data_IF_072170969811
#
_entry.id   IF_072170969811
#
_cell.length_a   1.000
_cell.length_b   1.000
_cell.length_c   1.000
_cell.angle_alpha   90.00
_cell.angle_beta   90.00
_cell.angle_gamma   90.00
#
_symmetry.space_group_name_H-M   'P 1'
#
loop_
_entity.id
_entity.type
_entity.pdbx_description
1 polymer ?
#
# COMPACT_ATOMS: atom_id res chain seq x y z
N UNK A 1 34.57 53.87 -30.81
CA UNK A 1 35.62 54.17 -31.91
C UNK A 1 36.45 55.21 -31.39
N UNK A 2 37.64 54.46 -30.92
CA UNK A 2 38.78 55.83 -30.59
C UNK A 2 40.02 54.05 -30.54
N UNK A 3 40.78 54.09 -31.23
CA UNK A 3 42.09 53.78 -31.38
C UNK A 3 43.43 54.49 -30.55
N UNK A 4 44.10 53.71 -30.16
CA UNK A 4 45.51 53.90 -29.61
C UNK A 4 46.25 53.43 -29.86
N UNK A 5 46.90 54.50 -30.83
CA UNK A 5 48.38 54.19 -31.56
C UNK A 5 48.79 54.84 -30.18
N UNK A 6 50.05 54.29 -30.31
CA UNK A 6 51.41 54.72 -29.93
C UNK A 6 52.66 54.59 -30.52
N UNK A 7 53.72 55.06 -29.54
CA UNK A 7 55.11 55.36 -30.34
C UNK A 7 54.78 57.13 -30.95
N UNK A 8 55.63 57.95 -30.60
CA UNK A 8 57.24 57.67 -29.85
C UNK A 8 57.64 59.64 -29.65
N UNK A 9 58.17 59.89 -28.58
CA UNK A 9 59.67 59.19 -28.00
C UNK A 9 60.10 59.91 -26.56
N UNK A 10 60.96 59.93 -25.83
CA UNK A 10 62.09 60.56 -24.81
C UNK A 10 60.71 61.73 -23.82
N UNK A 11 60.84 60.75 -22.77
CA UNK A 11 60.17 61.91 -21.15
C UNK A 11 59.26 61.47 -20.23
N UNK A 12 59.94 60.30 -19.61
CA UNK A 12 59.29 59.95 -18.44
C UNK A 12 57.56 59.69 -18.31
N UNK A 13 57.08 58.48 -18.67
CA UNK A 13 55.50 58.17 -18.48
C UNK A 13 54.98 58.19 -16.89
N UNK A 14 54.58 59.12 -16.52
CA UNK A 14 53.48 59.47 -15.47
C UNK A 14 52.33 58.67 -15.35
N UNK A 15 51.94 57.29 -15.68
CA UNK A 15 50.32 56.97 -15.05
C UNK A 15 50.35 57.10 -13.82
N UNK A 16 48.95 58.01 -14.06
CA UNK A 16 48.40 58.76 -13.25
C UNK A 16 46.96 57.22 -12.99
N UNK A 17 47.01 57.03 -11.88
CA UNK A 17 45.61 55.42 -11.71
C UNK A 17 44.71 56.03 -12.07
N UNK A 18 43.68 55.82 -12.63
CA UNK A 18 42.15 56.08 -12.46
C UNK A 18 41.65 55.85 -11.44
N UNK A 19 41.16 57.04 -10.83
CA UNK A 19 39.90 56.80 -9.55
C UNK A 19 39.17 56.68 -9.45
N UNK A 20 39.13 54.88 -9.67
CA UNK A 20 38.06 54.31 -9.25
C UNK A 20 36.88 54.84 -8.52
N UNK A 21 35.77 55.49 -8.51
CA UNK A 21 35.14 56.76 -7.80
C UNK A 21 34.38 55.74 -6.57
N UNK A 22 34.36 56.17 -5.77
CA UNK A 22 33.87 54.78 -4.52
C UNK A 22 32.04 54.73 -4.83
N UNK A 23 31.87 55.59 -5.17
CA UNK A 23 30.61 55.36 -6.45
C UNK A 23 30.09 54.12 -6.79
N UNK A 24 31.01 54.01 -8.00
CA UNK A 24 30.95 52.93 -8.71
C UNK A 24 30.91 51.45 -7.83
N UNK A 25 31.84 51.10 -7.33
CA UNK A 25 32.17 50.09 -5.90
C UNK A 25 30.21 50.46 -5.10
N UNK A 26 30.06 51.42 -4.48
CA UNK A 26 28.94 51.00 -3.89
C UNK A 26 27.48 50.73 -4.85
N UNK A 27 27.86 51.12 -6.03
CA UNK A 27 26.25 50.76 -6.85
C UNK A 27 26.51 48.84 -7.36
N UNK A 28 27.87 48.86 -7.37
CA UNK A 28 28.00 47.00 -7.78
C UNK A 28 27.62 46.07 -6.44
N UNK A 29 28.17 47.01 -5.21
CA UNK A 29 27.77 46.21 -4.23
C UNK A 29 25.78 46.73 -4.31
N UNK A 30 25.28 47.21 -3.79
CA UNK A 30 24.04 47.40 -4.19
C UNK A 30 23.18 46.27 -5.17
N UNK A 31 23.45 46.10 -6.18
CA UNK A 31 23.14 45.39 -7.49
C UNK A 31 23.39 43.44 -6.74
N UNK A 32 24.90 43.49 -6.16
CA UNK A 32 25.18 42.25 -5.54
C UNK A 32 23.65 41.98 -4.82
N UNK A 33 23.97 43.14 -3.84
CA UNK A 33 22.69 42.68 -2.96
C UNK A 33 21.25 42.58 -3.31
N UNK A 34 20.53 42.96 -4.47
CA UNK A 34 19.36 42.96 -4.65
C UNK A 34 19.54 41.46 -5.58
N UNK A 35 20.39 41.05 -6.52
CA UNK A 35 20.44 39.81 -6.77
C UNK A 35 20.54 38.50 -6.01
N UNK A 36 21.22 38.25 -4.65
CA UNK A 36 21.41 37.80 -3.79
C UNK A 36 20.27 37.90 -2.82
N UNK A 37 19.57 38.97 -2.67
CA UNK A 37 18.14 38.93 -1.93
C UNK A 37 16.76 38.06 -2.67
N UNK A 38 17.21 38.59 -4.09
CA UNK A 38 15.84 37.87 -4.95
C UNK A 38 16.19 36.40 -4.97
N UNK A 39 17.45 36.14 -5.13
CA UNK A 39 17.93 34.24 -5.05
C UNK A 39 17.20 33.90 -3.96
N UNK A 40 17.50 34.32 -2.37
CA UNK A 40 17.23 33.91 -1.49
C UNK A 40 15.77 34.17 -1.33
N UNK A 41 15.30 35.19 -2.51
CA UNK A 41 13.67 34.95 -1.96
C UNK A 41 13.08 33.93 -2.51
N UNK A 42 13.31 33.42 -4.00
CA UNK A 42 13.14 32.01 -4.88
C UNK A 42 13.37 31.05 -4.11
N UNK A 43 14.53 30.81 -3.53
CA UNK A 43 14.97 29.32 -2.94
C UNK A 43 13.89 29.42 -1.56
N UNK A 44 13.39 30.08 -0.98
CA UNK A 44 12.72 30.32 0.15
C UNK A 44 10.83 30.29 -0.55
N UNK A 45 10.98 30.86 -1.27
CA UNK A 45 9.63 30.59 -2.16
C UNK A 45 9.43 28.92 -2.48
N UNK A 46 10.40 28.95 -3.22
CA UNK A 46 10.12 27.16 -3.97
C UNK A 46 10.29 26.11 -2.45
N UNK A 47 10.97 26.60 -1.55
CA UNK A 47 10.82 25.65 -0.26
C UNK A 47 9.21 25.76 0.10
N UNK A 48 8.82 26.60 0.08
CA UNK A 48 7.30 27.17 0.73
C UNK A 48 6.46 26.43 -0.41
N UNK A 49 7.04 26.00 -1.52
CA UNK A 49 6.01 25.37 -2.56
C UNK A 49 6.34 23.65 -2.35
N UNK A 50 6.63 23.10 -1.41
CA UNK A 50 6.79 21.75 -0.51
C UNK A 50 5.18 21.73 -0.48
N UNK A 51 3.97 20.83 -0.72
CA UNK A 51 3.09 20.93 -0.89
C UNK A 51 2.49 20.16 0.38
N UNK A 52 3.41 19.85 1.27
CA UNK A 52 3.18 19.01 2.80
C UNK A 52 2.26 19.55 3.59
N UNK A 53 2.87 20.71 4.09
CA UNK A 53 2.21 21.43 4.75
C UNK A 53 0.82 21.64 5.07
N UNK A 54 -0.13 22.00 3.90
CA UNK A 54 -1.56 22.12 3.81
C UNK A 54 -2.17 21.08 4.13
N UNK A 55 -2.08 20.05 3.06
CA UNK A 55 -1.87 17.77 3.70
C UNK A 55 -2.00 18.03 5.17
N UNK A 56 -1.43 18.42 6.07
CA UNK A 56 -0.54 18.17 7.17
C UNK A 56 -1.41 18.90 7.98
N UNK A 57 -1.65 20.06 8.05
CA UNK A 57 -2.99 20.99 8.36
C UNK A 57 -4.22 20.57 8.28
N UNK A 58 -4.76 20.22 7.33
CA UNK A 58 -5.60 19.70 6.90
C UNK A 58 -5.64 18.39 7.84
N UNK A 59 -5.08 17.26 7.68
CA UNK A 59 -5.50 15.91 8.77
C UNK A 59 -5.00 16.59 10.16
N UNK A 60 -4.87 17.69 10.39
CA UNK A 60 -4.02 17.77 12.05
C UNK A 60 -5.39 18.45 12.11
N UNK A 61 -6.00 19.51 11.69
CA UNK A 61 -7.60 20.46 12.13
C UNK A 61 -8.43 19.23 11.96
N UNK A 62 -8.66 18.32 11.00
CA UNK A 62 -9.61 17.50 10.98
C UNK A 62 -9.13 16.19 11.83
N UNK A 63 -8.25 15.96 12.41
CA UNK A 63 -7.97 15.11 13.51
C UNK A 63 -8.28 16.01 14.77
N UNK A 64 -8.28 17.11 15.24
CA UNK A 64 -8.59 17.77 15.85
C UNK A 64 -9.87 18.01 16.14
N UNK A 65 -10.72 17.53 15.49
CA UNK A 65 -12.48 17.89 15.31
C UNK A 65 -12.52 16.39 16.04
N UNK A 66 -11.94 15.70 16.03
CA UNK A 66 -12.62 13.91 16.29
C UNK A 66 -11.60 13.67 17.51
N UNK A 67 -10.63 14.13 18.12
CA UNK A 67 -9.78 13.30 19.06
C UNK A 67 -9.62 14.44 20.42
N UNK A 68 -10.76 14.70 20.69
CA UNK A 68 -11.30 14.98 22.63
C UNK A 68 -11.29 13.57 23.18
N UNK A 69 -11.04 12.73 22.88
CA UNK A 69 -10.87 11.45 23.86
C UNK A 69 -9.49 10.79 23.96
N UNK A 70 -9.28 10.45 25.12
CA UNK A 70 -7.38 9.71 25.23
C UNK A 70 -7.01 8.70 24.35
N UNK A 71 -7.17 8.65 23.18
CA UNK A 71 -6.56 7.91 21.70
C UNK A 71 -5.09 7.94 22.17
N UNK A 72 -4.45 7.05 22.52
CA UNK A 72 -2.93 6.53 23.07
C UNK A 72 -2.34 7.16 21.84
N UNK A 73 -0.78 8.01 22.14
CA UNK A 73 -0.57 8.53 20.80
C UNK A 73 0.29 7.56 20.14
N UNK A 74 0.93 6.27 20.56
CA UNK A 74 1.12 4.67 20.17
C UNK A 74 0.18 4.70 18.85
N UNK A 75 -1.04 4.49 19.17
CA UNK A 75 -1.86 4.18 17.97
C UNK A 75 -1.95 5.27 17.03
N UNK A 76 -1.29 6.58 17.37
CA UNK A 76 -2.26 7.58 16.44
C UNK A 76 -1.75 7.53 14.85
N UNK A 77 -0.72 6.74 14.82
CA UNK A 77 -0.18 6.60 13.15
C UNK A 77 -1.02 5.76 12.39
N UNK A 78 -1.94 4.43 13.02
CA UNK A 78 -2.37 3.77 12.53
C UNK A 78 -4.13 3.60 12.61
N UNK A 79 -4.33 4.85 13.19
CA UNK A 79 -6.06 5.88 12.97
C UNK A 79 -6.20 6.51 11.85
N UNK A 80 -6.62 6.09 10.67
CA UNK A 80 -7.31 7.23 9.84
C UNK A 80 -8.58 7.25 9.97
N UNK A 81 -9.14 8.94 9.88
CA UNK A 81 -10.20 9.28 9.25
C UNK A 81 -10.59 9.46 7.58
N UNK A 82 -10.89 8.20 7.39
CA UNK A 82 -11.60 8.68 5.47
C UNK A 82 -12.50 9.00 5.55
N UNK A 83 -12.82 10.57 4.46
CA UNK A 83 -13.61 10.96 3.61
C UNK A 83 -13.93 10.31 2.35
N UNK A 84 -14.76 9.35 1.90
CA UNK A 84 -15.43 8.91 0.85
C UNK A 84 -16.23 9.71 0.07
N UNK A 85 -15.01 9.76 -0.89
CA UNK A 85 -16.29 11.06 -1.99
C UNK A 85 -18.08 10.77 -2.31
N UNK A 86 -18.19 9.41 -2.22
CA UNK A 86 -19.33 8.74 -2.77
C UNK A 86 -20.46 8.52 -1.77
N UNK A 87 -20.12 8.87 -0.38
CA UNK A 87 -21.18 8.59 0.66
C UNK A 87 -20.91 9.58 1.73
N UNK A 88 -21.21 9.96 2.89
CA UNK A 88 -21.17 10.47 4.35
C UNK A 88 -21.37 9.61 5.04
N UNK A 89 -20.10 9.43 5.90
CA UNK A 89 -19.86 8.37 7.27
C UNK A 89 -21.18 8.79 7.97
N UNK A 90 -21.63 9.88 8.46
CA UNK A 90 -22.10 10.57 9.32
C UNK A 90 -22.10 10.23 10.80
N UNK A 91 -22.74 9.90 11.58
CA UNK A 91 -22.16 9.68 12.99
C UNK A 91 -20.87 8.98 13.01
N UNK A 92 -20.74 8.03 12.36
CA UNK A 92 -18.92 7.53 12.32
C UNK A 92 -17.95 7.96 11.61
N UNK A 93 -18.10 9.30 11.14
CA UNK A 93 -17.21 10.13 10.77
C UNK A 93 -16.08 10.53 11.33
N UNK A 94 -16.35 10.15 12.73
CA UNK A 94 -15.27 10.14 13.72
C UNK A 94 -14.69 9.17 14.63
N UNK A 95 -15.30 7.36 13.81
CA UNK A 95 -14.94 6.31 14.23
C UNK A 95 -13.65 5.81 13.25
N UNK A 96 -12.03 5.84 14.07
CA UNK A 96 -10.59 5.30 13.26
C UNK A 96 -10.90 4.21 12.48
N UNK A 97 -10.56 3.97 11.42
CA UNK A 97 -10.43 2.97 10.20
C UNK A 97 -8.67 2.24 10.47
N UNK A 98 -8.52 0.95 10.81
CA UNK A 98 -7.50 0.58 10.19
C UNK A 98 -7.49 0.17 8.65
N UNK A 99 -6.14 -0.18 8.45
CA UNK A 99 -6.01 -0.64 7.25
C UNK A 99 -5.49 -1.71 6.89
N UNK A 100 -5.79 -3.13 5.97
CA UNK A 100 -4.79 -4.66 6.09
C UNK A 100 -4.87 -4.67 5.05
N UNK A 101 -3.78 -5.53 4.55
CA UNK A 101 -4.55 -6.61 3.44
C UNK A 101 -3.75 -7.99 3.55
N UNK A 102 -4.93 -8.74 3.25
CA UNK A 102 -4.28 -10.47 3.44
C UNK A 102 -3.47 -11.11 2.17
N UNK A 103 -1.69 -11.00 2.60
CA UNK A 103 -1.27 -11.46 1.24
C UNK A 103 -1.10 -12.97 1.54
N UNK A 104 -1.89 -13.88 0.53
CA UNK A 104 -1.29 -14.86 0.34
C UNK A 104 -1.16 -16.02 -0.81
N UNK A 105 -0.99 -16.97 -1.27
CA UNK A 105 -0.70 -17.87 -2.45
C UNK A 105 -2.11 -18.64 -2.46
N UNK A 106 -2.28 -19.10 -3.78
CA UNK A 106 -4.13 -19.83 -3.90
C UNK A 106 -4.14 -20.69 -3.68
N UNK A 107 -5.38 -21.56 -2.68
CA UNK A 107 -5.43 -22.65 -1.94
C UNK A 107 -4.36 -22.90 -0.55
N UNK A 108 -4.35 -21.67 0.21
CA UNK A 108 -4.57 -21.22 1.33
C UNK A 108 -5.00 -20.92 2.10
N UNK A 109 -6.17 -21.12 1.92
CA UNK A 109 -7.53 -20.69 2.82
C UNK A 109 -8.08 -19.47 3.02
N UNK A 110 -7.14 -18.68 2.66
CA UNK A 110 -7.61 -17.28 2.84
C UNK A 110 -9.25 -16.63 1.87
N UNK A 111 -9.48 -17.52 1.05
CA UNK A 111 -11.30 -17.18 1.02
C UNK A 111 -11.96 -16.97 2.65
N UNK A 112 -11.65 -18.35 2.75
CA UNK A 112 -12.60 -18.39 4.11
C UNK A 112 -12.21 -18.03 5.28
N UNK A 113 -10.91 -17.78 5.44
CA UNK A 113 -10.39 -16.21 6.23
C UNK A 113 -11.07 -15.02 6.06
N UNK A 114 -11.37 -14.26 4.67
CA UNK A 114 -11.76 -13.17 4.47
C UNK A 114 -13.49 -13.33 4.56
N UNK A 115 -14.17 -14.79 4.61
CA UNK A 115 -15.08 -14.88 4.87
C UNK A 115 -15.74 -14.66 6.90
N UNK A 116 -14.90 -14.96 6.95
CA UNK A 116 -14.40 -14.99 8.83
C UNK A 116 -14.25 -13.17 8.91
N UNK A 117 -13.80 -12.79 9.09
CA UNK A 117 -13.43 -11.54 8.71
C UNK A 117 -14.37 -10.60 8.10
N UNK A 118 -15.43 -11.06 7.17
CA UNK A 118 -16.62 -10.33 6.95
C UNK A 118 -18.01 -10.64 7.72
N UNK A 119 -17.75 -11.80 8.50
CA UNK A 119 -18.95 -11.82 9.51
C UNK A 119 -18.83 -10.78 10.66
N UNK A 120 -18.05 -10.11 10.73
CA UNK A 120 -17.56 -8.77 12.32
C UNK A 120 -17.96 -7.68 11.49
N UNK A 121 -19.19 -6.94 11.79
CA UNK A 121 -20.09 -6.23 11.50
C UNK A 121 -19.05 -5.01 10.87
N UNK A 122 -18.26 -4.38 11.40
CA UNK A 122 -16.82 -3.27 11.35
C UNK A 122 -15.83 -3.54 10.76
N UNK A 123 -16.24 -4.60 10.32
CA UNK A 123 -14.72 -5.24 9.14
C UNK A 123 -15.15 -5.32 7.88
N UNK A 124 -14.36 -4.85 6.90
CA UNK A 124 -14.71 -5.33 5.34
C UNK A 124 -13.39 -5.57 4.49
N UNK A 125 -13.67 -6.26 3.85
CA UNK A 125 -11.96 -7.07 3.01
C UNK A 125 -13.26 -7.05 1.47
N UNK A 126 -12.31 -6.87 0.56
CA UNK A 126 -12.89 -6.27 -0.49
C UNK A 126 -12.77 -7.49 -1.99
N UNK A 127 -12.12 -8.58 -1.09
CA UNK A 127 -11.74 -9.46 -2.11
C UNK A 127 -10.38 -9.32 -2.83
N UNK A 128 -10.46 -10.24 -4.09
CA UNK A 128 -9.13 -10.34 -4.91
C UNK A 128 -8.96 -9.15 -5.83
N UNK A 129 -9.23 -7.83 -4.98
CA UNK A 129 -9.02 -6.37 -5.52
C UNK A 129 -7.99 -6.70 -6.94
N UNK A 130 -7.05 -7.02 -6.77
CA UNK A 130 -5.66 -7.22 -7.81
C UNK A 130 -5.91 -8.23 -8.71
N UNK A 131 -6.73 -9.33 -8.88
CA UNK A 131 -7.08 -10.30 -9.76
C UNK A 131 -7.12 -9.84 -10.96
N UNK A 132 -7.91 -8.66 -11.30
CA UNK A 132 -8.35 -7.83 -12.37
C UNK A 132 -6.87 -7.10 -13.05
N UNK A 133 -6.14 -7.64 -14.34
CA UNK A 133 -5.01 -6.98 -14.90
C UNK A 133 -5.24 -5.75 -14.89
N UNK A 134 -5.82 -4.80 -14.91
CA UNK A 134 -5.54 -3.27 -15.48
C UNK A 134 -5.55 -2.29 -14.15
N UNK A 135 -5.45 -2.71 -13.02
CA UNK A 135 -5.40 -2.39 -11.77
C UNK A 135 -4.13 -2.69 -11.52
N UNK A 136 -3.07 -3.95 -11.82
CA UNK A 136 -2.28 -3.89 -11.52
C UNK A 136 -0.88 -3.43 -13.02
N UNK A 137 -1.54 -2.87 -14.20
CA UNK A 137 -0.74 -2.67 -15.38
C UNK A 137 0.89 -2.02 -15.10
N UNK A 138 0.76 -0.99 -13.85
CA UNK A 138 2.11 -0.39 -13.25
C UNK A 138 1.53 0.31 -12.00
N UNK A 139 2.55 0.72 -11.24
CA UNK A 139 2.80 0.97 -9.81
C UNK A 139 1.55 1.82 -9.50
N UNK A 140 1.53 3.40 -10.44
CA UNK A 140 0.04 4.25 -10.30
C UNK A 140 -0.85 3.88 -10.54
N UNK A 141 -1.10 2.56 -11.08
CA UNK A 141 -2.73 2.03 -11.11
C UNK A 141 -2.69 1.15 -9.71
N UNK A 142 -1.53 0.50 -9.24
CA UNK A 142 -1.72 -0.31 -7.98
C UNK A 142 -2.16 0.93 -6.55
N UNK A 143 -0.99 1.82 -6.58
CA UNK A 143 -1.54 3.42 -5.59
C UNK A 143 -2.80 3.69 -5.69
N UNK A 144 -3.22 4.36 -7.27
CA UNK A 144 -4.58 4.20 -6.95
C UNK A 144 -5.62 3.58 -6.73
N UNK A 145 -5.44 2.55 -6.89
CA UNK A 145 -6.41 1.19 -6.82
C UNK A 145 -6.06 1.62 -4.88
N UNK A 146 -5.26 1.21 -4.13
CA UNK A 146 -4.94 1.13 -3.05
C UNK A 146 -5.92 2.71 -2.16
N UNK A 147 -5.42 3.45 -2.50
CA UNK A 147 -6.14 4.95 -2.38
C UNK A 147 -7.83 4.64 -2.30
N UNK A 148 -7.61 4.40 -3.27
CA UNK A 148 -9.70 4.03 -3.61
C UNK A 148 -10.11 3.35 -2.71
N UNK A 149 -9.80 1.96 -1.91
CA UNK A 149 -9.95 1.24 -1.21
C UNK A 149 -9.91 1.48 0.49
N UNK A 150 -8.99 2.39 0.51
CA UNK A 150 -8.71 2.80 2.00
C UNK A 150 -9.55 4.10 2.40
N UNK A 151 -9.55 5.05 0.83
CA UNK A 151 -10.36 6.41 1.10
C UNK A 151 -12.31 5.50 1.46
N UNK A 152 -12.80 4.39 1.09
CA UNK A 152 -13.89 3.77 1.15
C UNK A 152 -14.67 3.61 -0.19
N UNK A 153 -14.01 4.80 -0.91
CA UNK A 153 -14.28 5.26 -2.51
C UNK A 153 -14.08 3.67 -3.57
N UNK A 154 -15.05 2.24 -2.68
CA UNK A 154 -14.49 1.07 -3.37
C UNK A 154 -15.68 0.26 -3.94
N UNK A 155 -16.33 0.23 -5.00
CA UNK A 155 -17.65 -0.13 -4.45
C UNK A 155 -17.41 -1.88 -5.25
N UNK A 156 -18.07 -3.00 -4.09
CA UNK A 156 -18.36 -4.23 -4.18
C UNK A 156 -19.75 -4.52 -3.52
N UNK A 157 -19.79 -5.74 -3.74
CA UNK A 157 -20.93 -6.19 -2.82
C UNK A 157 -21.03 -6.31 -1.43
N UNK A 158 -19.65 -6.31 -1.14
CA UNK A 158 -19.93 -5.90 -0.02
C UNK A 158 -20.52 -4.92 1.14
N UNK A 159 -21.35 -5.21 1.91
CA UNK A 159 -22.01 -3.83 2.40
C UNK A 159 -20.90 -2.63 2.64
N UNK A 160 -21.60 -1.20 2.42
CA UNK A 160 -21.18 -0.05 2.37
C UNK A 160 -21.40 0.30 3.79
N UNK A 161 -20.69 -0.29 4.99
CA UNK A 161 -20.63 -0.06 6.48
C UNK A 161 -19.87 1.31 6.58
N UNK A 162 -20.81 2.24 6.46
CA UNK A 162 -20.48 3.91 7.06
C UNK A 162 -19.06 3.61 8.21
N UNK A 163 -19.90 2.65 9.11
CA UNK A 163 -18.93 2.91 10.67
C UNK A 163 -17.86 1.38 10.83
N UNK A 164 -17.53 1.27 9.15
CA UNK A 164 -16.43 0.43 9.04
C UNK A 164 -14.82 1.11 10.04
N UNK A 165 -14.52 -0.13 11.03
CA UNK A 165 -13.43 0.09 11.85
C UNK A 165 -12.43 -0.56 11.02
N UNK A 166 -12.25 -1.51 10.18
CA UNK A 166 -10.95 -1.90 9.80
C UNK A 166 -11.35 -2.33 8.13
N UNK A 167 -10.79 -1.58 7.24
CA UNK A 167 -10.73 -1.98 5.70
C UNK A 167 -9.94 -2.45 5.04
N UNK A 168 -10.00 -3.23 4.14
CA UNK A 168 -9.09 -3.77 3.29
C UNK A 168 -8.94 -4.65 2.29
N UNK A 169 -8.40 -5.73 1.55
CA UNK A 169 -8.83 -6.63 0.91
C UNK A 169 -7.81 -8.12 0.79
N UNK A 170 -7.99 -8.52 -0.35
CA UNK A 170 -7.19 -10.20 -0.16
C UNK A 170 -6.05 -9.91 -1.65
N UNK A 171 -5.09 -9.99 -1.53
CA UNK A 171 -3.75 -10.22 -2.36
C UNK A 171 -2.99 -11.00 -2.39
N UNK A 172 -3.25 -11.95 -3.55
CA UNK A 172 -2.28 -13.17 -4.39
C UNK A 172 -0.63 -12.68 -4.56
N UNK A 173 0.46 -13.74 -3.80
CA UNK A 173 1.81 -12.79 -4.21
C UNK A 173 1.93 -12.87 -5.72
N UNK A 174 1.00 -13.99 -6.56
CA UNK A 174 1.93 -13.47 -8.14
C UNK A 174 0.48 -12.68 -9.28
N UNK A 175 -0.32 -11.72 -8.18
CA UNK A 175 -0.98 -10.72 -8.74
C UNK A 175 -0.11 -9.18 -8.41
N UNK A 176 1.26 -9.05 -9.05
CA UNK A 176 2.17 -8.12 -9.25
C UNK A 176 2.23 -7.51 -8.05
N UNK A 177 2.10 -8.12 -6.84
CA UNK A 177 2.68 -7.65 -5.35
C UNK A 177 4.62 -7.68 -5.77
N UNK A 178 5.11 -9.26 -5.99
CA UNK A 178 6.61 -8.99 -5.56
C UNK A 178 6.97 -8.41 -6.79
N UNK A 179 6.30 -8.16 -7.65
CA UNK A 179 7.07 -6.97 -8.90
C UNK A 179 6.94 -5.85 -8.60
N UNK A 180 6.52 -5.24 -7.84
CA UNK A 180 6.22 -3.44 -7.75
C UNK A 180 6.45 -3.68 -6.07
N UNK A 181 7.46 -4.46 -5.16
CA UNK A 181 7.16 -4.50 -3.40
C UNK A 181 7.53 -3.42 -3.04
N UNK A 182 8.41 -2.22 -3.74
CA UNK A 182 9.34 -1.65 -2.79
C UNK A 182 8.20 -0.31 -2.60
N UNK A 183 7.54 0.04 -4.02
CA UNK A 183 6.58 1.11 -3.51
C UNK A 183 5.57 0.76 -2.84
N UNK A 184 5.29 -0.66 -2.92
CA UNK A 184 4.11 -0.97 -2.17
C UNK A 184 4.42 -0.57 -0.14
N UNK A 185 5.64 -1.52 -0.18
CA UNK A 185 6.23 -1.67 1.43
C UNK A 185 6.14 0.04 1.52
N UNK A 186 6.74 0.86 1.14
CA UNK A 186 6.60 2.57 1.10
C UNK A 186 5.02 2.84 1.34
N UNK A 187 4.34 2.92 0.44
CA UNK A 187 2.65 3.14 0.74
C UNK A 187 2.26 2.76 2.09
N UNK A 188 2.52 1.20 2.68
CA UNK A 188 2.00 0.35 3.39
C UNK A 188 2.87 1.20 4.86
N UNK A 189 3.70 1.30 4.71
CA UNK A 189 4.61 1.87 5.71
C UNK A 189 4.21 3.71 6.12
N UNK A 190 3.96 4.07 5.11
CA UNK A 190 3.50 5.73 5.32
C UNK A 190 1.90 5.52 5.44
N UNK A 191 1.15 4.56 4.92
CA UNK A 191 -0.21 4.44 5.49
C UNK A 191 -0.40 3.18 6.60
N UNK A 192 0.32 2.89 7.51
CA UNK A 192 -0.24 2.60 8.36
C UNK A 192 -0.70 0.98 8.54
N UNK A 193 -0.42 0.69 7.02
CA UNK A 193 -0.89 -1.21 7.19
C UNK A 193 -0.59 -1.81 7.36
N UNK A 194 -1.71 -2.91 7.79
CA UNK A 194 -1.18 -4.10 8.78
C UNK A 194 -0.99 -4.79 7.75
N UNK A 195 -0.10 -6.20 7.56
CA UNK A 195 -0.14 -6.99 6.47
C UNK A 195 -0.63 -8.44 7.32
N UNK A 196 -1.24 -8.83 6.71
CA UNK A 196 -1.82 -10.50 7.05
C UNK A 196 -1.01 -11.30 6.22
N UNK A 197 -0.32 -11.80 6.28
CA UNK A 197 0.54 -13.34 5.65
C UNK A 197 -0.55 -14.60 6.18
N UNK A 198 -0.74 -14.59 5.12
CA UNK A 198 -1.86 -16.84 5.28
C UNK A 198 -1.44 -17.29 4.68
N UNK A 199 -0.44 -18.32 4.74
CA UNK A 199 -0.13 -19.18 4.07
C UNK A 199 -0.41 -20.56 4.42
N UNK A 200 0.15 -22.20 3.75
CA UNK A 200 -0.09 -23.26 4.18
C UNK A 200 1.25 -24.23 4.27
N UNK A 201 1.46 -24.22 5.34
CA UNK A 201 2.93 -25.41 5.49
C UNK A 201 2.75 -26.72 4.69
N UNK A 202 1.47 -27.22 4.81
CA UNK A 202 1.45 -28.28 3.84
C UNK A 202 1.67 -28.05 2.29
N UNK A 203 2.69 -27.62 1.93
CA UNK A 203 2.52 -27.43 0.40
C UNK A 203 2.36 -27.96 -0.90
N UNK A 204 2.49 -29.75 -0.33
CA UNK A 204 1.68 -30.75 -1.25
C UNK A 204 0.33 -31.05 -1.01
N UNK A 205 -0.26 -30.62 0.28
CA UNK A 205 -1.75 -30.55 -0.10
C UNK A 205 -2.50 -29.16 -0.26
N UNK A 206 -1.44 -28.46 -0.70
CA UNK A 206 -1.82 -26.80 -1.39
C UNK A 206 -1.75 -27.26 -2.94
N UNK A 207 -0.78 -28.08 -3.42
CA UNK A 207 -0.53 -28.27 -4.88
C UNK A 207 -1.92 -28.82 -5.29
N UNK A 208 -2.06 -30.86 -4.45
CA UNK A 208 -3.16 -31.39 -4.96
C UNK A 208 -4.62 -30.93 -5.01
N UNK A 209 -4.83 -29.30 -3.74
CA UNK A 209 -5.92 -28.67 -4.00
C UNK A 209 -5.75 -27.63 -4.80
N UNK A 210 -4.68 -27.13 -5.81
CA UNK A 210 -4.52 -26.23 -6.82
C UNK A 210 -4.99 -27.06 -7.95
N UNK A 211 -4.48 -28.51 -8.25
CA UNK A 211 -4.76 -29.52 -9.06
C UNK A 211 -6.16 -29.60 -8.97
N UNK A 212 -7.15 -30.19 -8.03
CA UNK A 212 -8.67 -30.31 -8.08
C UNK A 212 -9.05 -28.60 -8.39
N UNK A 213 -9.00 -27.68 -8.06
CA UNK A 213 -9.52 -26.42 -8.22
C UNK A 213 -9.22 -26.16 -9.89
N UNK A 214 -8.13 -26.92 -10.62
CA UNK A 214 -7.79 -26.53 -11.63
C UNK A 214 -9.18 -27.51 -12.49
N UNK A 215 -9.13 -28.96 -12.78
CA UNK A 215 -9.59 -29.78 -12.95
C UNK A 215 -11.01 -29.41 -12.42
N UNK A 216 -11.40 -29.26 -11.71
CA UNK A 216 -12.66 -28.85 -10.94
C UNK A 216 -13.28 -27.55 -12.16
N UNK A 217 -12.77 -26.84 -12.33
CA UNK A 217 -12.76 -25.21 -13.16
C UNK A 217 -13.07 -25.87 -15.18
N UNK A 218 -12.91 -27.18 -15.64
CA UNK A 218 -12.69 -27.82 -16.51
C UNK A 218 -13.50 -28.42 -16.61
N UNK A 219 -14.06 -29.21 -16.10
CA UNK A 219 -14.70 -30.60 -15.73
C UNK A 219 -16.13 -30.32 -15.38
N UNK A 220 -16.54 -29.48 -14.17
CA UNK A 220 -17.70 -28.96 -13.70
C UNK A 220 -18.94 -29.59 -13.62
N UNK A 221 -18.22 -31.11 -12.73
CA UNK A 221 -19.22 -32.36 -13.17
C UNK A 221 -20.54 -32.30 -12.77
N UNK A 222 -21.40 -31.22 -11.67
CA UNK A 222 -22.63 -31.16 -11.53
C UNK A 222 -22.96 -29.78 -12.54
N UNK A 223 -23.68 -30.29 -13.48
CA UNK A 223 -24.25 -30.00 -14.57
C UNK A 223 -23.75 -28.33 -15.42
N UNK A 224 -22.37 -28.36 -15.33
CA UNK A 224 -21.86 -27.56 -16.22
C UNK A 224 -21.89 -25.89 -15.61
N UNK A 225 -22.86 -25.99 -14.70
CA UNK A 225 -23.18 -24.35 -14.00
C UNK A 225 -22.75 -23.72 -13.28
N UNK A 226 -22.15 -24.49 -12.12
CA UNK A 226 -21.21 -24.27 -11.17
C UNK A 226 -19.77 -23.55 -11.31
N UNK A 227 -19.24 -22.16 -10.39
CA UNK A 227 -18.22 -21.84 -9.70
C UNK A 227 -17.14 -22.99 -9.51
N UNK A 228 -15.71 -22.20 -10.35
CA UNK A 228 -14.35 -23.42 -9.16
C UNK A 228 -14.10 -23.35 -8.12
N UNK A 229 -15.08 -23.61 -7.13
CA UNK A 229 -15.15 -23.92 -5.56
C UNK A 229 -16.07 -24.44 -5.07
N UNK A 230 -16.09 -25.38 -4.01
CA UNK A 230 -16.97 -26.00 -3.30
C UNK A 230 -17.74 -25.25 -2.80
N UNK A 231 -19.21 -25.50 -2.73
CA UNK A 231 -20.02 -24.29 -2.35
C UNK A 231 -21.44 -24.98 -1.71
N UNK A 232 -21.21 -26.29 -1.93
CA UNK A 232 -22.28 -27.34 -1.17
C UNK A 232 -21.61 -28.50 -1.26
N UNK A 233 -22.27 -29.49 -0.39
CA UNK A 233 -22.00 -30.87 0.42
C UNK A 233 -21.63 -31.70 -0.83
N UNK A 234 -22.94 -31.85 -1.66
CA UNK A 234 -22.47 -32.53 -3.18
C UNK A 234 -21.39 -32.13 -3.93
N UNK A 235 -21.29 -30.91 -4.09
CA UNK A 235 -19.84 -30.78 -5.01
C UNK A 235 -18.66 -30.87 -3.67
N UNK A 236 -18.36 -31.07 -3.07
CA UNK A 236 -17.50 -31.49 -1.95
C UNK A 236 -17.23 -33.09 -2.10
N UNK A 237 -17.94 -33.83 -2.25
CA UNK A 237 -18.29 -35.41 -2.33
C UNK A 237 -17.72 -35.79 -3.66
N UNK A 238 -18.39 -34.99 -4.36
CA UNK A 238 -18.19 -35.01 -6.07
C UNK A 238 -16.70 -34.53 -6.67
N UNK A 239 -16.00 -33.60 -5.95
CA UNK A 239 -14.85 -33.53 -5.99
C UNK A 239 -13.58 -34.07 -5.26
N UNK A 240 -13.98 -34.44 -3.96
CA UNK A 240 -13.30 -35.51 -3.66
C UNK A 240 -12.95 -36.88 -4.05
N UNK A 241 -13.54 -37.17 -4.91
CA UNK A 241 -13.57 -38.40 -5.98
C UNK A 241 -12.00 -38.36 -7.00
N UNK A 242 -12.08 -37.19 -7.37
CA UNK A 242 -10.95 -36.76 -7.71
C UNK A 242 -9.26 -37.18 -7.38
N UNK A 243 -8.21 -38.00 -7.72
CA UNK A 243 -7.34 -37.97 -7.90
C UNK A 243 -6.38 -37.64 -8.68
N UNK A 244 -5.86 -36.17 -8.26
CA UNK A 244 -4.33 -35.50 -9.02
C UNK A 244 -3.33 -36.81 -9.94
N UNK A 245 -2.91 -36.62 -10.73
CA UNK A 245 -1.92 -37.05 -10.90
C UNK A 245 -0.73 -35.62 -10.55
N UNK A 246 0.50 -36.40 -9.99
CA UNK A 246 1.20 -35.52 -10.16
C UNK A 246 2.83 -35.67 -10.47
N UNK A 247 3.63 -35.02 -11.16
CA UNK A 247 4.52 -35.21 -11.68
C UNK A 247 5.73 -35.44 -10.66
N UNK A 248 6.34 -36.59 -10.25
CA UNK A 248 7.69 -37.05 -9.57
C UNK A 248 8.94 -36.11 -10.03
N UNK A 249 8.85 -35.67 -11.12
CA UNK A 249 10.22 -35.14 -11.70
C UNK A 249 10.67 -33.83 -11.43
N UNK A 250 9.22 -33.26 -11.84
CA UNK A 250 9.06 -31.93 -11.35
C UNK A 250 8.68 -31.70 -9.51
N UNK A 251 8.13 -32.27 -8.54
CA UNK A 251 7.94 -32.51 -7.70
C UNK A 251 8.60 -31.27 -6.77
N UNK A 252 10.15 -32.09 -6.65
CA UNK A 252 10.69 -31.31 -5.39
C UNK A 252 11.38 -29.73 -5.47
N UNK A 253 11.54 -29.35 -7.24
CA UNK A 253 11.43 -28.27 -7.37
C UNK A 253 10.30 -27.50 -7.41
N UNK A 254 9.30 -27.89 -7.55
CA UNK A 254 8.08 -27.08 -7.61
C UNK A 254 7.73 -26.94 -5.91
N UNK A 255 7.92 -27.88 -5.45
CA UNK A 255 7.79 -27.26 -3.74
C UNK A 255 8.58 -26.47 -2.87
N UNK A 256 9.89 -26.71 -3.87
CA UNK A 256 11.23 -25.71 -3.44
C UNK A 256 10.73 -23.67 -3.88
N UNK A 257 10.29 -24.31 -4.99
CA UNK A 257 9.68 -22.70 -5.61
C UNK A 257 8.63 -22.24 -4.64
N UNK A 258 7.65 -23.04 -4.43
CA UNK A 258 6.53 -22.85 -3.68
C UNK A 258 6.73 -22.49 -2.39
N UNK A 259 8.23 -22.48 -1.42
CA UNK A 259 8.47 -22.19 -0.31
C UNK A 259 9.60 -20.84 -0.78
N UNK A 260 10.20 -20.76 -1.29
CA UNK A 260 11.34 -19.86 -1.85
C UNK A 260 9.86 -18.25 -1.66
N UNK A 261 9.22 -18.51 -2.44
CA UNK A 261 8.25 -17.33 -3.17
C UNK A 261 7.38 -16.55 -1.52
N UNK A 262 7.15 -17.04 -0.45
CA UNK A 262 7.39 -17.16 0.66
C UNK A 262 8.13 -16.42 2.19
N UNK A 263 9.63 -17.27 1.30
CA UNK A 263 10.95 -16.71 1.59
C UNK A 263 10.24 -14.94 0.95
N UNK A 264 10.56 -15.03 0.33
CA UNK A 264 11.09 -13.55 -0.52
C UNK A 264 9.64 -12.83 -0.12
N UNK A 265 8.79 -13.10 0.17
CA UNK A 265 7.08 -11.97 0.46
C UNK A 265 7.20 -11.55 2.16
N UNK A 266 8.10 -12.57 2.82
CA UNK A 266 8.50 -12.68 4.18
C UNK A 266 9.49 -11.57 4.17
N UNK A 267 10.39 -11.27 3.39
CA UNK A 267 11.97 -10.67 3.31
C UNK A 267 11.65 -9.35 2.62
N UNK A 268 10.56 -9.29 1.51
CA UNK A 268 10.70 -7.91 1.17
C UNK A 268 9.93 -6.80 1.92
N UNK A 269 8.56 -7.36 2.94
CA UNK A 269 7.51 -6.99 3.32
C UNK A 269 7.94 -6.84 4.94
N UNK A 270 9.01 -7.04 5.22
CA UNK A 270 9.82 -7.47 6.72
C UNK A 270 9.99 -6.19 7.91
N UNK A 271 9.95 -4.61 7.12
CA UNK A 271 9.60 -3.95 7.64
C UNK A 271 8.18 -3.54 7.95
N UNK A 272 7.19 -4.25 7.33
CA UNK A 272 6.06 -3.80 7.70
C UNK A 272 5.12 -3.91 8.95
N UNK A 273 4.16 -3.15 9.15
CA UNK A 273 3.66 -3.64 10.45
C UNK A 273 2.88 -5.12 10.14
N UNK A 274 3.17 -5.86 10.35
CA UNK A 274 2.34 -7.68 9.77
C UNK A 274 2.83 -8.77 10.89
N UNK A 275 1.31 -9.35 10.52
CA UNK A 275 0.98 -10.86 11.59
C UNK A 275 1.73 -12.13 10.42
N UNK A 276 1.89 -13.39 11.08
CA UNK A 276 2.26 -14.24 10.33
C UNK A 276 1.51 -15.56 10.39
N UNK A 277 0.15 -15.55 10.00
CA UNK A 277 -0.81 -17.23 10.06
C UNK A 277 -0.54 -18.43 8.88
N UNK A 278 -1.63 -19.67 10.27
CA UNK A 278 -0.74 -21.01 8.51
C UNK A 278 -2.34 -21.56 8.67
N UNK A 279 -2.60 -21.59 7.82
CA UNK A 279 -4.23 -22.46 7.61
C UNK A 279 -4.39 -23.42 8.43
N UNK A 280 -2.95 -24.68 8.17
CA UNK A 280 -3.21 -25.63 9.67
C UNK A 280 -3.35 -24.92 11.07
N UNK A 281 -3.03 -23.56 11.27
CA UNK A 281 -3.12 -23.01 12.67
C UNK A 281 -4.61 -22.91 12.92
N UNK A 282 -5.18 -22.21 12.34
CA UNK A 282 -6.39 -21.74 11.79
C UNK A 282 -7.65 -22.94 12.05
N UNK A 283 -7.43 -23.68 10.84
CA UNK A 283 -8.57 -24.90 11.67
C UNK A 283 -8.32 -25.57 12.25
N UNK A 284 -7.41 -26.10 13.28
CA UNK A 284 -6.41 -26.88 14.55
C UNK A 284 -7.49 -25.83 15.55
N UNK A 285 -7.28 -24.60 15.88
CA UNK A 285 -7.41 -23.77 17.02
C UNK A 285 -9.05 -22.73 16.78
N UNK A 286 -9.88 -23.68 16.95
CA UNK A 286 -11.43 -23.58 16.78
C UNK A 286 -11.50 -21.76 17.24
N UNK A 287 -10.79 -21.74 18.75
CA UNK A 287 -11.08 -20.40 19.21
C UNK A 287 -10.24 -19.33 18.48
N UNK A 288 -9.49 -19.11 17.08
CA UNK A 288 -8.93 -17.97 16.71
C UNK A 288 -10.61 -17.01 16.66
N UNK A 289 -11.82 -17.43 16.26
CA UNK A 289 -13.38 -16.56 16.42
C UNK A 289 -12.99 -15.65 17.15
N UNK A 290 -12.85 -16.17 18.86
CA UNK A 290 -12.04 -15.11 19.72
C UNK A 290 -11.40 -13.73 19.92
N UNK A 291 -10.48 -14.24 18.70
CA UNK A 291 -9.96 -12.59 18.34
C UNK A 291 -10.62 -11.43 17.95
N UNK A 292 -11.50 -11.60 17.15
CA UNK A 292 -12.93 -10.47 16.72
C UNK A 292 -14.08 -10.33 17.78
N UNK A 293 -13.94 -10.91 18.70
CA UNK A 293 -15.38 -10.63 19.12
C UNK A 293 -15.45 -10.46 21.02
N UNK A 294 -14.38 -10.54 21.87
CA UNK A 294 -14.00 -9.92 23.30
C UNK A 294 -14.01 -8.92 23.67
N UNK A 295 -13.45 -7.85 22.98
CA UNK A 295 -13.63 -6.15 23.27
C UNK A 295 -13.98 -5.42 21.91
N UNK A 296 -14.68 -4.38 22.08
CA UNK A 296 -14.73 -3.60 20.72
C UNK A 296 -14.04 -3.17 20.13
N UNK A 297 -12.38 -3.52 20.44
CA UNK A 297 -11.07 -2.99 19.61
C UNK A 297 -10.71 -3.77 18.38
N UNK A 298 -11.04 -3.77 16.91
CA UNK A 298 -10.18 -4.99 16.00
C UNK A 298 -9.01 -4.29 16.07
N UNK A 299 -8.25 -5.01 16.99
CA UNK A 299 -6.67 -5.40 17.00
C UNK A 299 -6.11 -5.89 15.66
N UNK A 300 -6.37 -5.28 14.44
CA UNK A 300 -5.59 -5.49 12.84
C UNK A 300 -4.91 -4.50 13.34
#
# INVERSE_FOLDING_TARGET
MAEAICLFTKGTIIIKSPKKSPIFLRMIVLVFAMVCGVYICSVCLNQTNFGTTSKLLNVEINKRHCCDYEVDRSQTPYAHYPKPETFSRAECACNPVRYFAIFSMQRSGSGWFETLLNSHTNVSSNGEIFSVKERRNNVTSILTTLDRVYNLDWFTSASKNQCSAAVGFKWMLNQGLMENHKEIVEYFNNRGVSVIFLFRRNLLRRMVSVLANSFDRYAKLLNGTHKSHVHSLEEADTLSRYKPVIDLSSLVTDLKQMDQRVSEALEYFSSTRHIRLYYEDLVKNRTVGCFFTSQGTVDI
#
